data_IF_117841141501
#
_entry.id   IF_117841141501
#
_cell.length_a   1.000
_cell.length_b   1.000
_cell.length_c   1.000
_cell.angle_alpha   90.00
_cell.angle_beta   90.00
_cell.angle_gamma   90.00
#
_symmetry.space_group_name_H-M   'P 1'
#
loop_
_entity.id
_entity.type
_entity.pdbx_description
1 polymer ?
#
# COMPACT_ATOMS: atom_id res chain seq x y z
N UNK A 1 34.34 12.59 40.96
CA UNK A 1 34.11 11.68 41.21
C UNK A 1 33.37 11.00 39.18
N UNK A 2 34.24 9.69 39.15
CA UNK A 2 34.14 9.45 37.64
C UNK A 2 33.18 8.54 37.12
N UNK A 3 33.18 8.82 35.66
CA UNK A 3 33.00 8.23 34.19
C UNK A 3 31.08 7.78 33.84
N UNK A 4 31.48 8.05 32.72
CA UNK A 4 29.93 7.45 31.55
C UNK A 4 29.11 6.35 31.65
N UNK A 5 28.07 5.80 30.89
CA UNK A 5 27.71 6.34 29.67
C UNK A 5 25.96 6.01 29.42
N UNK A 6 25.88 6.47 28.60
CA UNK A 6 24.73 6.82 27.85
C UNK A 6 24.08 7.45 27.17
N UNK A 7 24.75 7.72 25.59
CA UNK A 7 24.77 8.88 24.79
C UNK A 7 22.97 7.90 23.87
N UNK A 8 21.97 8.74 24.17
CA UNK A 8 20.53 8.68 23.10
C UNK A 8 19.87 10.00 22.90
N UNK A 9 20.76 10.84 22.97
CA UNK A 9 20.27 12.60 22.87
C UNK A 9 19.23 12.18 21.67
N UNK A 10 17.56 12.20 21.77
CA UNK A 10 16.64 12.18 20.99
C UNK A 10 16.77 13.75 19.85
N UNK A 11 16.51 13.47 18.65
CA UNK A 11 16.53 14.56 18.34
C UNK A 11 14.81 15.01 17.93
N UNK A 12 14.69 16.20 18.73
CA UNK A 12 13.92 16.93 19.15
C UNK A 12 13.21 17.50 17.63
N UNK A 13 12.22 16.95 16.96
CA UNK A 13 11.52 17.81 16.22
C UNK A 13 10.53 18.95 16.81
N UNK A 14 11.09 19.88 16.45
CA UNK A 14 9.87 21.13 16.75
C UNK A 14 9.32 21.46 16.05
N UNK A 15 7.93 21.18 16.12
CA UNK A 15 7.08 21.27 15.16
C UNK A 15 5.99 22.40 15.52
N UNK A 16 6.41 23.38 15.95
CA UNK A 16 5.79 25.04 16.31
C UNK A 16 4.96 25.15 14.92
N UNK A 17 3.59 24.48 15.11
CA UNK A 17 1.99 25.25 14.74
C UNK A 17 1.77 26.62 14.61
N UNK A 18 2.84 27.11 13.51
CA UNK A 18 2.63 28.58 13.14
C UNK A 18 0.91 28.77 12.45
N UNK A 19 -0.16 28.86 13.24
CA UNK A 19 -1.84 28.99 12.05
C UNK A 19 -1.98 30.11 11.99
N UNK A 20 -0.71 30.92 11.41
CA UNK A 20 -0.46 32.76 11.25
C UNK A 20 -0.80 32.68 9.96
N UNK A 21 -1.26 31.78 9.01
CA UNK A 21 -1.51 31.78 7.73
C UNK A 21 -2.30 31.72 6.84
N UNK A 22 -3.84 31.45 7.43
CA UNK A 22 -4.78 31.20 6.73
C UNK A 22 -6.04 32.33 6.73
N UNK A 23 -5.86 33.37 5.92
CA UNK A 23 -6.73 34.72 6.34
C UNK A 23 -7.97 34.08 4.64
N UNK A 24 -8.41 33.79 4.50
CA UNK A 24 -9.81 33.93 3.81
C UNK A 24 -10.90 33.17 3.49
N UNK A 25 -10.74 31.65 4.01
CA UNK A 25 -12.27 30.97 4.82
C UNK A 25 -12.62 30.59 5.95
N UNK A 26 -12.29 30.76 6.49
CA UNK A 26 -12.93 30.98 8.31
C UNK A 26 -13.98 32.67 8.42
N UNK A 27 -15.18 32.45 9.17
CA UNK A 27 -16.04 33.52 9.32
C UNK A 27 -15.51 34.59 10.57
N UNK A 28 -15.70 35.71 10.79
CA UNK A 28 -15.57 36.56 11.76
C UNK A 28 -14.28 36.57 12.66
N UNK A 29 -13.54 37.00 13.02
CA UNK A 29 -12.17 37.10 13.89
C UNK A 29 -12.99 36.69 15.29
N UNK A 30 -12.18 35.80 15.69
CA UNK A 30 -12.29 35.15 16.97
C UNK A 30 -11.73 35.93 18.35
N UNK A 31 -12.68 36.46 19.20
CA UNK A 31 -11.89 37.39 20.17
C UNK A 31 -11.03 36.73 21.46
N UNK A 32 -11.03 35.57 21.99
CA UNK A 32 -10.50 35.15 23.22
C UNK A 32 -10.21 33.37 23.51
N UNK A 33 -9.12 33.50 23.63
CA UNK A 33 -8.32 31.84 24.76
C UNK A 33 -9.01 31.84 26.13
N UNK A 34 -9.95 30.74 26.43
CA UNK A 34 -10.45 30.26 26.82
C UNK A 34 -10.00 29.24 28.11
N UNK A 35 -9.26 27.85 27.29
CA UNK A 35 -8.39 26.78 28.14
C UNK A 35 -6.99 26.45 27.37
N UNK A 36 -6.29 26.25 27.60
CA UNK A 36 -5.14 25.63 27.28
C UNK A 36 -5.27 24.14 28.02
N UNK A 37 -4.60 23.58 27.36
CA UNK A 37 -4.46 21.82 28.16
C UNK A 37 -3.30 21.23 27.55
N UNK A 38 -2.04 21.06 28.11
CA UNK A 38 -1.00 20.03 27.77
C UNK A 38 -1.27 18.89 28.21
N UNK A 39 -0.87 18.18 26.97
CA UNK A 39 -1.45 16.38 27.41
C UNK A 39 -0.41 15.75 27.11
N UNK A 40 0.01 15.06 27.63
CA UNK A 40 1.54 13.71 26.98
C UNK A 40 1.03 13.31 25.97
N UNK A 41 1.18 12.68 24.69
CA UNK A 41 0.60 11.87 24.09
C UNK A 41 1.77 10.90 23.08
N UNK A 42 2.25 9.91 23.79
CA UNK A 42 3.36 8.89 23.07
C UNK A 42 4.54 9.65 23.45
N UNK A 43 5.05 10.34 25.01
CA UNK A 43 5.98 11.17 24.59
C UNK A 43 6.08 12.25 23.84
N UNK A 44 4.98 12.95 23.06
CA UNK A 44 4.79 14.35 22.76
C UNK A 44 3.79 14.62 23.33
N UNK A 45 4.27 16.28 23.87
CA UNK A 45 3.45 17.52 24.51
C UNK A 45 2.93 17.92 23.85
N UNK A 46 1.46 17.56 23.79
CA UNK A 46 0.01 18.26 22.54
C UNK A 46 -0.64 19.02 23.09
N UNK A 47 -0.44 20.28 22.96
CA UNK A 47 -1.04 21.53 23.30
C UNK A 47 -2.70 21.40 22.93
N UNK A 48 -3.30 21.38 23.74
CA UNK A 48 -4.85 21.59 23.33
C UNK A 48 -5.51 23.11 23.44
N UNK A 49 -5.78 23.56 22.45
CA UNK A 49 -6.58 25.07 22.76
C UNK A 49 -7.86 25.09 22.29
N UNK A 50 -8.93 25.74 23.20
CA UNK A 50 -10.25 25.67 23.18
C UNK A 50 -10.90 26.89 22.76
N UNK A 51 -11.51 27.05 21.56
CA UNK A 51 -12.26 28.90 21.12
C UNK A 51 -13.81 28.68 21.39
N UNK A 52 -14.38 29.72 22.35
CA UNK A 52 -15.81 29.88 22.13
C UNK A 52 -16.22 31.37 21.85
N UNK A 53 -16.67 31.72 19.91
CA UNK A 53 -17.78 32.08 19.47
C UNK A 53 -18.45 33.03 20.55
N UNK A 54 -18.13 34.47 20.90
CA UNK A 54 -19.26 35.99 20.80
C UNK A 54 -19.97 36.22 20.31
N UNK A 55 -21.47 35.87 19.96
CA UNK A 55 -21.81 36.47 18.94
C UNK A 55 -22.42 37.99 18.65
N UNK A 56 -22.09 38.71 19.97
CA UNK A 56 -22.61 40.29 19.86
C UNK A 56 -21.09 41.29 19.66
N UNK A 57 -20.59 40.88 19.06
CA UNK A 57 -19.78 42.03 18.08
C UNK A 57 -19.24 42.10 16.73
N UNK A 58 -20.88 42.56 16.16
CA UNK A 58 -20.69 42.84 14.63
C UNK A 58 -20.54 44.86 14.66
N UNK A 59 -19.12 44.98 14.79
CA UNK A 59 -19.08 46.67 14.07
C UNK A 59 -17.65 47.25 14.28
N UNK A 60 -16.51 46.77 13.38
CA UNK A 60 -15.83 48.13 13.53
C UNK A 60 -14.59 47.23 12.22
N UNK A 61 -14.06 48.04 11.08
CA UNK A 61 -12.79 47.37 10.19
C UNK A 61 -11.86 47.34 10.75
N UNK A 62 -11.00 46.12 10.68
CA UNK A 62 -9.68 46.37 11.44
C UNK A 62 -8.52 47.68 10.92
N UNK A 63 -8.07 48.33 11.39
CA UNK A 63 -6.93 49.26 11.29
C UNK A 63 -5.64 48.52 11.25
N UNK A 64 -4.53 48.09 10.74
CA UNK A 64 -3.33 47.67 10.49
C UNK A 64 -2.61 48.74 11.29
N UNK A 65 -1.64 48.53 12.29
CA UNK A 65 -0.48 49.67 12.65
C UNK A 65 0.69 48.61 12.77
N UNK A 66 1.61 48.12 11.93
CA UNK A 66 2.82 47.69 12.07
C UNK A 66 3.94 47.98 13.24
N UNK A 67 4.45 47.41 14.16
CA UNK A 67 5.68 47.62 15.16
C UNK A 67 6.76 46.59 14.49
N UNK A 68 7.68 46.90 13.99
CA UNK A 68 8.95 46.57 13.72
C UNK A 68 9.86 46.79 15.49
N UNK A 69 9.93 45.55 15.75
CA UNK A 69 10.84 45.34 16.74
C UNK A 69 12.54 45.89 16.52
N UNK A 70 13.58 46.30 17.16
CA UNK A 70 14.69 45.95 16.55
C UNK A 70 15.53 44.43 16.52
N UNK A 71 16.09 44.31 16.04
CA UNK A 71 17.11 42.73 16.32
C UNK A 71 18.10 43.23 16.95
N UNK A 72 18.23 42.14 17.92
CA UNK A 72 19.04 42.44 18.23
C UNK A 72 20.90 41.98 18.32
N UNK A 73 21.54 42.72 18.77
CA UNK A 73 22.88 42.87 17.94
C UNK A 73 23.40 41.35 18.02
N UNK A 74 24.38 41.67 17.27
CA UNK A 74 25.12 39.99 17.18
C UNK A 74 26.21 39.87 18.59
N UNK A 75 26.53 38.46 18.86
CA UNK A 75 27.73 38.32 19.89
C UNK A 75 29.20 38.68 19.20
N UNK A 76 30.00 39.14 20.03
CA UNK A 76 31.12 39.01 19.24
C UNK A 76 31.80 37.89 18.95
N UNK A 77 32.59 37.88 17.93
CA UNK A 77 33.69 36.69 17.75
C UNK A 77 34.38 35.88 19.13
N UNK A 78 34.80 34.86 18.83
CA UNK A 78 35.36 34.46 20.11
C UNK A 78 36.57 33.91 19.15
N UNK A 79 37.84 34.08 19.50
CA UNK A 79 39.27 33.90 18.60
C UNK A 79 39.11 32.47 18.83
N UNK A 80 39.24 31.43 18.00
CA UNK A 80 39.98 30.05 18.26
C UNK A 80 41.34 29.84 18.43
N UNK A 81 41.88 29.18 19.44
CA UNK A 81 43.78 28.85 19.09
C UNK A 81 43.74 28.24 18.12
N UNK A 82 45.06 27.90 17.39
CA UNK A 82 45.22 27.46 15.86
C UNK A 82 45.19 25.57 16.51
N UNK A 83 44.89 25.25 15.71
CA UNK A 83 45.00 23.42 15.04
C UNK A 83 46.49 23.06 15.62
N UNK A 84 46.56 22.17 16.07
CA UNK A 84 47.58 21.09 15.57
C UNK A 84 47.47 20.57 14.44
N UNK A 85 48.95 20.72 13.69
CA UNK A 85 49.47 19.96 12.59
C UNK A 85 48.99 18.01 12.18
N UNK A 86 48.32 17.45 11.55
CA UNK A 86 48.77 16.27 11.73
C UNK A 86 49.62 15.05 11.37
N UNK A 87 50.36 14.40 12.13
CA UNK A 87 51.34 13.61 11.70
C UNK A 87 51.07 12.93 10.25
N UNK A 88 52.36 12.37 9.54
CA UNK A 88 52.41 11.60 8.44
C UNK A 88 51.72 10.38 8.65
N UNK A 89 51.46 10.46 6.80
CA UNK A 89 50.76 8.98 6.87
C UNK A 89 51.98 7.52 6.72
N UNK A 90 50.90 6.55 7.51
CA UNK A 90 51.84 5.06 7.29
C UNK A 90 51.32 4.13 6.56
N UNK A 91 51.66 3.61 5.57
CA UNK A 91 50.66 2.98 4.64
C UNK A 91 49.99 1.76 5.24
N UNK A 92 49.10 0.75 4.39
CA UNK A 92 48.38 0.22 5.34
C UNK A 92 49.30 -1.48 5.34
N UNK A 93 49.02 -2.42 5.91
CA UNK A 93 49.99 -3.49 6.30
C UNK A 93 48.72 -4.58 5.42
N UNK A 94 49.56 -5.24 4.22
CA UNK A 94 49.44 -6.67 3.51
C UNK A 94 48.08 -7.45 3.90
N UNK A 95 47.39 -7.75 2.36
CA UNK A 95 46.26 -8.72 2.68
C UNK A 95 47.11 -10.10 3.12
N UNK A 96 46.22 -10.55 3.88
CA UNK A 96 46.18 -11.90 5.14
C UNK A 96 45.02 -12.72 3.77
N UNK A 97 45.43 -13.78 3.26
CA UNK A 97 45.25 -14.66 2.32
C UNK A 97 44.40 -15.57 3.00
N UNK A 98 43.09 -15.43 2.52
CA UNK A 98 42.10 -16.88 3.12
C UNK A 98 43.19 -18.12 2.69
N UNK A 99 42.40 -18.86 3.57
CA UNK A 99 43.00 -20.16 3.15
C UNK A 99 41.75 -21.14 2.09
N UNK A 100 42.18 -22.05 1.45
CA UNK A 100 40.92 -22.81 0.39
C UNK A 100 40.03 -23.13 1.20
N UNK A 101 38.33 -23.38 0.94
CA UNK A 101 37.41 -24.38 0.71
C UNK A 101 38.20 -26.00 0.51
N UNK A 102 38.01 -27.18 1.38
CA UNK A 102 37.94 -28.18 0.92
C UNK A 102 36.56 -28.67 0.47
N UNK A 103 36.73 -29.20 -0.71
CA UNK A 103 35.81 -30.27 -1.24
C UNK A 103 35.53 -31.84 -0.90
N UNK A 104 34.90 -32.23 -0.85
CA UNK A 104 34.94 -33.60 -0.71
C UNK A 104 33.53 -34.26 -1.62
N UNK A 105 33.72 -34.67 -3.09
CA UNK A 105 33.09 -35.40 -3.81
C UNK A 105 33.74 -36.59 -3.21
N UNK A 106 33.20 -37.93 -2.14
CA UNK A 106 32.81 -39.19 -2.83
C UNK A 106 32.87 -39.91 -1.68
N UNK A 107 31.82 -40.60 -1.00
CA UNK A 107 31.16 -41.96 -1.50
C UNK A 107 29.93 -42.37 -0.15
N UNK A 108 29.04 -42.72 -0.42
CA UNK A 108 28.34 -43.79 -0.06
C UNK A 108 27.28 -44.40 -1.10
N UNK A 109 27.11 -45.40 -1.20
CA UNK A 109 25.76 -45.63 -1.62
C UNK A 109 24.88 -46.88 -1.63
N UNK A 110 23.39 -46.48 -1.13
CA UNK A 110 22.81 -47.28 -1.59
C UNK A 110 22.12 -47.92 -0.28
N UNK A 111 20.73 -48.58 -0.33
CA UNK A 111 19.95 -48.67 -0.97
C UNK A 111 18.40 -48.47 -0.93
N UNK A 112 17.94 -48.12 -1.99
CA UNK A 112 16.03 -47.75 -2.54
C UNK A 112 15.41 -48.87 -1.94
N UNK A 113 14.24 -48.47 -1.71
CA UNK A 113 12.71 -48.94 -1.21
C UNK A 113 12.19 -49.08 -2.58
N UNK A 114 11.14 -50.00 -3.38
CA UNK A 114 10.47 -49.88 -4.30
C UNK A 114 8.69 -49.52 -3.77
N UNK A 115 7.76 -48.77 -4.52
CA UNK A 115 6.76 -48.74 -4.64
C UNK A 115 5.41 -49.73 -5.23
N UNK A 116 4.81 -50.20 -4.52
CA UNK A 116 4.07 -51.63 -4.98
C UNK A 116 3.53 -50.73 -6.04
N UNK A 117 2.72 -51.71 -6.67
CA UNK A 117 1.59 -52.34 -7.31
C UNK A 117 0.68 -51.32 -8.52
N UNK A 118 0.86 -51.03 -9.23
CA UNK A 118 -0.44 -50.22 -10.15
C UNK A 118 -1.33 -51.42 -10.64
N UNK A 119 -2.65 -52.06 -10.15
CA UNK A 119 -3.75 -52.60 -10.58
C UNK A 119 -3.94 -51.85 -12.00
N UNK A 120 -3.72 -53.18 -12.98
CA UNK A 120 -4.30 -52.94 -14.09
C UNK A 120 -5.85 -53.17 -14.28
N UNK A 121 -6.60 -52.70 -14.95
CA UNK A 121 -7.90 -52.86 -15.03
C UNK A 121 -8.48 -52.91 -16.69
N UNK A 122 -8.86 -54.18 -17.01
CA UNK A 122 -9.43 -53.79 -18.80
C UNK A 122 -10.40 -53.32 -19.46
N UNK A 123 -10.20 -52.58 -20.64
CA UNK A 123 -10.90 -51.47 -21.60
C UNK A 123 -12.47 -52.49 -21.58
N UNK A 124 -13.32 -51.10 -21.06
CA UNK A 124 -14.37 -51.17 -21.57
C UNK A 124 -14.77 -50.74 -22.82
N UNK A 125 -15.52 -51.60 -23.91
CA UNK A 125 -15.97 -51.72 -25.10
C UNK A 125 -17.18 -50.84 -24.78
N UNK A 126 -17.36 -49.77 -25.60
CA UNK A 126 -18.72 -49.42 -26.35
C UNK A 126 -18.72 -49.69 -27.80
N UNK A 127 -20.61 -50.16 -28.19
CA UNK A 127 -20.26 -50.05 -29.45
C UNK A 127 -20.92 -48.74 -30.11
N UNK A 128 -20.71 -48.76 -31.51
CA UNK A 128 -20.65 -47.76 -32.21
C UNK A 128 -21.99 -48.46 -33.35
N UNK A 129 -23.23 -47.22 -33.06
CA UNK A 129 -24.42 -47.74 -34.06
C UNK A 129 -23.70 -46.66 -35.45
N UNK A 130 -24.33 -47.18 -36.85
CA UNK A 130 -24.05 -46.95 -37.36
C UNK A 130 -25.39 -45.82 -37.67
N UNK A 131 -25.08 -44.60 -38.42
CA UNK A 131 -26.16 -43.65 -38.95
C UNK A 131 -26.68 -44.38 -40.51
N UNK A 132 -27.41 -43.99 -40.95
CA UNK A 132 -27.82 -44.54 -42.06
C UNK A 132 -27.83 -43.23 -43.41
N UNK A 133 -27.49 -43.57 -44.21
CA UNK A 133 -27.26 -42.41 -45.61
C UNK A 133 -28.66 -42.26 -46.42
N UNK A 134 -29.34 -41.57 -46.72
CA UNK A 134 -29.73 -41.28 -47.68
C UNK A 134 -29.47 -40.34 -49.18
N UNK A 135 -29.20 -41.37 -49.99
CA UNK A 135 -29.86 -40.81 -51.77
C UNK A 135 -30.04 -39.73 -52.24
N UNK A 136 -29.65 -39.49 -53.62
CA UNK A 136 -29.19 -38.17 -54.41
C UNK A 136 -30.36 -37.74 -54.94
N UNK A 137 -30.43 -36.19 -54.73
CA UNK A 137 -31.86 -35.22 -55.47
C UNK A 137 -30.92 -34.66 -56.93
N UNK A 138 -31.12 -34.56 -57.90
CA UNK A 138 -30.86 -33.97 -58.97
C UNK A 138 -30.40 -32.48 -59.09
N UNK A 139 -29.25 -31.99 -59.77
CA UNK A 139 -28.84 -30.79 -60.20
C UNK A 139 -30.47 -29.48 -60.62
N UNK A 140 -30.87 -28.98 -60.18
CA UNK A 140 -31.19 -27.99 -61.38
C UNK A 140 -30.27 -26.64 -61.18
N UNK A 141 -29.41 -26.49 -62.25
CA UNK A 141 -28.49 -25.12 -62.65
C UNK A 141 -29.58 -23.73 -62.59
N UNK A 142 -28.86 -23.22 -61.44
CA UNK A 142 -28.84 -21.29 -61.47
C UNK A 142 -26.89 -20.73 -61.62
N UNK A 143 -27.21 -19.49 -62.83
CA UNK A 143 -25.24 -19.41 -62.93
C UNK A 143 -25.45 -18.75 -61.42
N UNK A 144 -24.22 -19.06 -60.85
CA UNK A 144 -23.41 -18.54 -59.52
C UNK A 144 -23.40 -16.98 -59.74
N UNK A 145 -23.32 -15.87 -58.68
CA UNK A 145 -23.07 -14.74 -58.79
C UNK A 145 -21.10 -14.79 -58.82
N UNK A 146 -20.21 -14.13 -59.38
CA UNK A 146 -19.18 -13.53 -59.39
C UNK A 146 -18.45 -13.83 -58.08
N UNK A 147 -17.37 -14.70 -57.97
CA UNK A 147 -16.97 -14.27 -56.72
C UNK A 147 -16.51 -13.29 -55.77
N UNK A 148 -16.48 -12.91 -54.90
CA UNK A 148 -15.91 -11.84 -54.31
C UNK A 148 -13.82 -11.88 -54.50
N UNK A 149 -13.45 -10.43 -54.61
CA UNK A 149 -12.05 -10.91 -54.91
C UNK A 149 -11.34 -11.39 -53.62
N UNK A 150 -10.36 -12.26 -53.38
CA UNK A 150 -9.94 -13.36 -52.50
C UNK A 150 -9.50 -12.07 -51.55
N UNK A 151 -9.93 -11.98 -50.03
CA UNK A 151 -9.90 -11.54 -49.44
C UNK A 151 -8.60 -11.31 -48.85
N UNK A 152 -8.01 -10.37 -48.43
CA UNK A 152 -6.82 -10.43 -48.10
C UNK A 152 -6.67 -11.12 -46.54
N UNK A 153 -6.26 -12.40 -46.44
CA UNK A 153 -6.00 -12.86 -45.04
C UNK A 153 -4.73 -12.35 -44.58
N UNK A 154 -5.01 -10.57 -43.74
CA UNK A 154 -4.51 -10.35 -42.43
C UNK A 154 -4.11 -11.84 -41.79
N UNK A 155 -2.95 -11.82 -41.35
CA UNK A 155 -2.46 -12.35 -40.52
C UNK A 155 -3.46 -12.14 -38.77
N UNK A 156 -4.10 -13.16 -38.12
CA UNK A 156 -4.74 -13.23 -37.25
C UNK A 156 -3.89 -12.91 -35.98
N UNK A 157 -3.80 -11.67 -36.03
CA UNK A 157 -2.59 -11.52 -34.38
C UNK A 157 -3.79 -12.01 -33.57
N UNK A 158 -3.23 -12.60 -33.03
CA UNK A 158 -3.25 -13.95 -31.72
C UNK A 158 -3.35 -12.82 -30.84
N UNK A 159 -4.73 -12.71 -29.80
CA UNK A 159 -5.22 -11.17 -29.56
C UNK A 159 -4.21 -11.12 -28.13
N UNK A 160 -3.33 -10.14 -28.18
CA UNK A 160 -2.30 -9.45 -27.08
C UNK A 160 -3.35 -9.47 -26.17
N UNK A 161 -3.45 -10.72 -24.59
CA UNK A 161 -4.53 -10.82 -23.60
C UNK A 161 -4.08 -9.19 -23.22
N UNK A 162 -5.51 -8.36 -23.02
CA UNK A 162 -5.30 -7.07 -22.77
C UNK A 162 -4.66 -6.73 -20.93
N UNK A 163 -3.67 -6.36 -20.91
CA UNK A 163 -2.88 -6.46 -19.49
C UNK A 163 -3.65 -5.29 -18.84
N UNK A 164 -4.15 -5.32 -17.35
CA UNK A 164 -5.00 -4.82 -16.99
C UNK A 164 -4.44 -3.77 -15.71
N UNK A 165 -4.06 -2.65 -14.88
CA UNK A 165 -3.55 -2.21 -14.47
C UNK A 165 -4.30 -1.47 -13.10
N UNK A 166 -4.17 -2.04 -12.03
CA UNK A 166 -4.59 -1.71 -10.76
C UNK A 166 -3.90 -1.11 -9.96
N UNK A 167 -4.59 -0.13 -9.06
CA UNK A 167 -4.33 0.67 -7.83
C UNK A 167 -4.51 -0.30 -6.93
N UNK A 168 -4.70 -1.21 -6.03
CA UNK A 168 -5.47 -2.02 -5.32
C UNK A 168 -5.34 -1.28 -3.51
N UNK A 169 -4.66 0.04 -3.44
CA UNK A 169 -4.77 0.57 -1.84
C UNK A 169 -4.48 1.97 -2.13
N UNK A 170 -6.40 1.94 -1.69
CA UNK A 170 -6.56 3.62 -1.91
C UNK A 170 -7.52 4.20 -0.51
N UNK A 171 -7.49 5.04 -0.08
CA UNK A 171 -8.36 5.68 0.92
C UNK A 171 -9.13 7.14 0.27
N UNK A 172 -10.21 7.45 1.08
CA UNK A 172 -10.92 8.06 1.01
C UNK A 172 -11.48 8.99 1.98
N UNK A 173 -12.01 9.99 2.57
CA UNK A 173 -12.79 10.73 3.30
C UNK A 173 -13.18 9.84 4.38
N UNK A 174 -13.82 8.90 4.35
CA UNK A 174 -14.16 7.75 4.76
C UNK A 174 -13.14 7.34 6.16
N UNK A 175 -11.58 7.32 6.01
CA UNK A 175 -10.77 7.07 7.03
C UNK A 175 -9.95 8.46 7.08
N UNK A 176 -8.97 8.36 6.30
CA UNK A 176 -7.91 9.32 6.81
C UNK A 176 -7.25 9.86 5.72
N UNK A 177 -7.60 9.62 4.37
CA UNK A 177 -7.58 10.08 3.31
C UNK A 177 -8.48 11.22 2.94
N UNK A 178 -8.32 12.34 1.99
CA UNK A 178 -8.18 13.67 1.57
C UNK A 178 -9.34 14.12 -0.01
N UNK A 179 -9.27 12.53 -0.02
CA UNK A 179 -10.61 12.44 -1.37
C UNK A 179 -12.26 11.85 -0.90
N UNK A 180 -12.87 12.43 -1.79
CA UNK A 180 -13.96 11.68 -1.83
C UNK A 180 -14.15 10.81 -2.70
N UNK A 181 -15.19 9.36 -2.56
CA UNK A 181 -15.38 8.52 -3.44
C UNK A 181 -15.67 9.09 -5.20
N UNK A 182 -16.25 9.91 -5.42
CA UNK A 182 -15.82 11.06 -6.61
C UNK A 182 -14.62 11.16 -6.93
N UNK A 183 -14.31 12.02 -6.31
CA UNK A 183 -12.86 12.57 -6.36
C UNK A 183 -11.65 11.28 -6.33
N UNK A 184 -11.59 10.24 -6.00
CA UNK A 184 -11.24 9.22 -6.15
C UNK A 184 -10.94 8.36 -7.31
N UNK A 185 -12.27 7.90 -7.79
CA UNK A 185 -13.14 7.21 -9.11
C UNK A 185 -12.32 8.31 -10.36
N UNK A 186 -12.59 9.88 -10.57
CA UNK A 186 -11.83 10.98 -11.13
C UNK A 186 -10.69 10.74 -11.80
N UNK A 187 -9.80 10.25 -10.25
CA UNK A 187 -7.98 10.49 -10.28
C UNK A 187 -7.96 8.97 -10.91
N UNK A 188 -8.53 7.67 -10.92
CA UNK A 188 -8.21 6.50 -11.12
C UNK A 188 -8.23 6.92 -12.90
N UNK A 189 -9.77 7.27 -12.83
CA UNK A 189 -9.50 7.37 -14.52
C UNK A 189 -8.55 8.13 -15.20
N UNK A 190 -8.20 8.97 -14.50
CA UNK A 190 -7.96 10.17 -15.11
C UNK A 190 -5.77 9.93 -15.00
N UNK A 191 -5.66 8.63 -14.32
CA UNK A 191 -4.31 7.79 -14.50
C UNK A 191 -4.29 6.67 -14.92
N UNK A 192 -5.59 6.48 -15.95
CA UNK A 192 -6.06 5.50 -16.88
C UNK A 192 -5.66 3.84 -16.03
N UNK A 193 -6.03 3.64 -14.96
CA UNK A 193 -6.22 2.66 -14.09
C UNK A 193 -7.44 1.93 -14.72
N UNK A 194 -7.42 0.58 -14.52
CA UNK A 194 -8.55 -0.20 -14.90
C UNK A 194 -9.45 -0.69 -13.85
N UNK A 195 -8.44 -0.71 -12.27
CA UNK A 195 -8.59 -1.15 -11.58
C UNK A 195 -8.47 -0.45 -10.32
N UNK A 196 -9.17 -0.46 -9.22
CA UNK A 196 -9.21 0.28 -7.84
C UNK A 196 -9.35 -0.68 -6.96
N UNK A 197 -8.70 -0.37 -5.52
CA UNK A 197 -9.50 -0.95 -4.55
C UNK A 197 -9.48 0.12 -3.37
N UNK A 198 -11.08 -0.20 -2.15
CA UNK A 198 -10.71 1.26 -1.84
C UNK A 198 -10.79 0.21 -0.31
N UNK A 199 -9.79 0.67 0.79
CA UNK A 199 -9.21 -0.02 1.93
C UNK A 199 -8.77 1.19 2.61
N UNK A 200 -10.10 1.98 2.66
CA UNK A 200 -10.43 2.82 4.25
C UNK A 200 -9.41 1.94 5.47
N UNK A 201 -9.29 2.55 6.12
CA UNK A 201 -8.72 1.74 7.57
C UNK A 201 -10.42 1.96 8.35
N UNK A 202 -10.60 0.25 9.20
CA UNK A 202 -11.26 0.04 9.83
C UNK A 202 -12.93 -0.01 9.37
N UNK A 203 -13.26 0.57 7.92
CA UNK A 203 -14.82 0.91 7.96
C UNK A 203 -14.57 0.51 6.25
N UNK A 204 -15.63 0.13 5.94
CA UNK A 204 -16.00 0.26 4.25
C UNK A 204 -17.29 0.74 3.78
N UNK A 205 -17.49 2.20 4.58
CA UNK A 205 -18.51 3.46 4.24
C UNK A 205 -18.55 3.72 3.12
N UNK A 206 -17.39 3.64 2.35
CA UNK A 206 -17.14 4.92 0.79
C UNK A 206 -17.12 3.33 -0.05
N UNK A 207 -17.13 2.09 0.31
CA UNK A 207 -17.25 1.10 -0.62
C UNK A 207 -18.37 1.41 -1.75
N UNK A 208 -19.84 0.59 -1.73
CA UNK A 208 -20.43 1.05 -2.04
C UNK A 208 -20.87 2.42 -3.02
N UNK A 209 -20.51 3.40 -3.02
CA UNK A 209 -20.64 4.70 -3.37
C UNK A 209 -19.53 4.75 -4.51
N UNK A 210 -18.48 4.36 -4.00
CA UNK A 210 -16.87 4.07 -5.23
C UNK A 210 -17.30 3.34 -6.66
N UNK A 211 -18.39 2.15 -5.84
CA UNK A 211 -18.45 1.02 -6.77
C UNK A 211 -19.42 1.67 -7.76
N UNK A 212 -20.74 2.37 -7.76
CA UNK A 212 -21.32 2.96 -8.58
C UNK A 212 -20.87 3.98 -8.78
N UNK A 213 -20.22 4.59 -8.85
CA UNK A 213 -19.25 5.40 -9.78
C UNK A 213 -18.38 5.00 -10.69
N UNK A 214 -17.10 3.81 -9.95
CA UNK A 214 -16.30 3.43 -11.21
C UNK A 214 -16.72 2.57 -11.88
N UNK A 215 -18.21 2.00 -11.70
CA UNK A 215 -18.75 1.18 -12.58
C UNK A 215 -19.54 2.43 -13.57
N UNK A 216 -19.54 3.13 -13.23
CA UNK A 216 -20.56 4.42 -14.51
C UNK A 216 -19.72 4.83 -15.09
N UNK A 217 -18.08 5.48 -14.66
CA UNK A 217 -16.97 5.57 -15.49
C UNK A 217 -16.14 4.79 -15.92
N UNK A 218 -16.92 2.98 -16.02
CA UNK A 218 -16.31 2.05 -16.67
C UNK A 218 -14.52 1.56 -15.83
N UNK A 219 -14.42 2.26 -14.31
CA UNK A 219 -13.64 1.37 -13.67
C UNK A 219 -14.03 0.35 -12.88
N UNK A 220 -13.18 -0.41 -12.70
CA UNK A 220 -13.55 -1.69 -11.61
C UNK A 220 -13.38 -1.47 -10.33
N UNK A 221 -13.85 -1.39 -9.40
CA UNK A 221 -13.57 -1.02 -7.74
C UNK A 221 -14.09 -1.85 -7.23
N UNK A 222 -12.85 -2.70 -6.51
CA UNK A 222 -12.74 -3.71 -5.00
C UNK A 222 -13.40 -3.53 -3.98
N UNK A 223 -14.23 -3.77 -3.67
CA UNK A 223 -14.60 -3.80 -1.92
C UNK A 223 -13.31 -4.51 -1.25
N UNK A 224 -13.08 -3.47 -0.51
CA UNK A 224 -11.39 -3.94 0.44
C UNK A 224 -11.56 -2.86 1.97
N UNK A 225 -10.95 -3.46 2.88
CA UNK A 225 -10.55 -2.64 3.97
C UNK A 225 -9.38 -2.51 4.30
N UNK A 226 -8.68 -1.30 4.95
CA UNK A 226 -7.14 -1.75 5.85
C UNK A 226 -7.42 -1.98 7.30
N UNK A 227 -7.50 -3.13 7.81
CA UNK A 227 -7.67 -3.13 9.07
C UNK A 227 -6.64 -3.42 10.15
N UNK A 228 -7.06 -2.27 11.29
CA UNK A 228 -5.54 -2.31 12.19
C UNK A 228 -6.09 -3.09 12.99
N UNK A 229 -4.82 -4.07 13.42
CA UNK A 229 -4.93 -5.31 14.21
C UNK A 229 -4.41 -4.69 15.81
N UNK A 230 -4.65 -5.64 16.62
CA UNK A 230 -4.02 -5.49 18.47
C UNK A 230 -2.53 -5.89 18.16
N UNK A 231 -2.37 -5.86 19.04
CA UNK A 231 -0.91 -6.30 19.48
C UNK A 231 0.09 -7.45 18.64
N UNK A 232 1.24 -6.94 18.37
CA UNK A 232 1.93 -6.02 17.80
C UNK A 232 1.28 -4.66 17.34
N UNK A 233 2.05 -3.82 17.70
CA UNK A 233 1.32 -1.94 17.55
C UNK A 233 0.56 -1.81 16.18
N UNK A 234 0.03 -1.56 16.46
CA UNK A 234 -1.53 -1.56 15.09
C UNK A 234 -1.13 -1.82 13.77
N UNK A 235 -0.44 -3.25 13.47
CA UNK A 235 0.28 -3.34 12.15
C UNK A 235 -1.36 -3.35 11.56
N UNK A 236 -0.98 -3.45 10.16
CA UNK A 236 -2.46 -3.45 9.10
C UNK A 236 -2.64 -4.64 8.67
N UNK A 237 -3.57 -5.56 8.42
CA UNK A 237 -3.94 -6.11 7.13
C UNK A 237 -4.53 -5.93 5.92
N UNK A 238 -4.26 -6.12 5.46
CA UNK A 238 -5.68 -5.28 4.02
C UNK A 238 -6.11 -6.87 3.27
N UNK A 239 -7.06 -6.38 3.12
CA UNK A 239 -8.20 -7.49 2.81
C UNK A 239 -9.32 -6.66 1.51
N UNK A 240 -9.06 -7.79 0.45
CA UNK A 240 -10.30 -7.51 -0.81
C UNK A 240 -11.20 -8.77 -1.16
N UNK A 241 -12.58 -8.28 -1.61
CA UNK A 241 -13.36 -9.12 -2.03
C UNK A 241 -14.84 -9.44 -0.73
N UNK A 242 -14.65 -8.49 0.22
CA UNK A 242 -14.93 -8.42 1.58
C UNK A 242 -16.78 -7.78 1.02
N UNK A 243 -17.49 -8.97 1.78
CA UNK A 243 -19.04 -7.94 1.62
C UNK A 243 -19.24 -7.32 2.66
N UNK A 244 -18.10 -7.49 4.08
CA UNK A 244 -19.33 -6.94 5.35
C UNK A 244 -17.89 -6.44 6.22
N UNK A 245 -17.64 -5.05 6.42
CA UNK A 245 -16.43 -5.04 7.31
C UNK A 245 -16.03 -5.75 8.36
N UNK A 246 -14.90 -6.06 8.39
CA UNK A 246 -14.03 -7.10 9.54
C UNK A 246 -13.70 -6.14 10.89
N UNK A 247 -13.95 -6.81 11.95
CA UNK A 247 -13.97 -6.01 13.52
C UNK A 247 -12.56 -5.46 13.40
N UNK A 248 -12.00 -4.46 13.71
CA UNK A 248 -10.64 -3.74 14.13
C UNK A 248 -10.62 -4.37 15.17
N UNK A 249 -8.73 -4.09 15.94
CA UNK A 249 -8.47 -3.94 17.32
C UNK A 249 -8.65 -5.85 17.22
N UNK A 250 -8.41 -6.73 16.51
CA UNK A 250 -8.72 -8.17 16.38
C UNK A 250 -7.03 -8.44 16.26
N UNK A 251 -6.75 -9.75 16.48
CA UNK A 251 -4.76 -10.45 16.70
C UNK A 251 -4.82 -10.51 14.99
N UNK A 252 -3.80 -10.47 14.44
CA UNK A 252 -3.58 -11.02 12.99
C UNK A 252 -3.91 -12.03 12.88
N UNK A 253 -3.40 -13.08 13.43
CA UNK A 253 -4.45 -14.46 13.31
C UNK A 253 -5.49 -14.31 13.30
N UNK A 254 -6.43 -13.98 14.25
CA UNK A 254 -7.78 -13.60 13.72
C UNK A 254 -8.49 -12.93 12.89
N UNK A 255 -7.50 -11.53 12.60
CA UNK A 255 -7.85 -10.88 11.80
C UNK A 255 -7.64 -11.77 9.95
N UNK A 256 -6.96 -12.77 9.57
CA UNK A 256 -6.55 -13.24 8.76
C UNK A 256 -7.50 -14.46 8.57
N UNK A 257 -7.95 -15.02 9.55
CA UNK A 257 -9.15 -16.33 9.69
C UNK A 257 -10.63 -14.89 9.39
N UNK A 258 -10.40 -14.12 9.92
CA UNK A 258 -11.94 -13.37 9.66
C UNK A 258 -12.23 -13.33 7.80
N UNK A 259 -10.86 -13.02 7.63
CA UNK A 259 -11.25 -12.83 6.01
C UNK A 259 -11.20 -13.61 5.01
N UNK A 260 -10.47 -14.47 5.51
CA UNK A 260 -11.09 -16.01 4.79
C UNK A 260 -12.22 -16.88 4.81
N UNK A 261 -13.07 -16.30 6.41
CA UNK A 261 -14.17 -16.69 6.53
C UNK A 261 -15.65 -15.97 5.75
N UNK A 262 -14.82 -14.99 5.03
CA UNK A 262 -15.68 -14.67 4.22
C UNK A 262 -15.38 -14.76 2.72
N UNK A 263 -14.36 -15.40 2.43
CA UNK A 263 -13.71 -15.59 0.80
C UNK A 263 -13.30 -14.50 0.55
N UNK A 264 -12.42 -13.75 1.33
CA UNK A 264 -11.95 -12.26 1.08
C UNK A 264 -10.07 -13.09 1.03
N UNK A 265 -9.70 -12.06 0.26
CA UNK A 265 -8.60 -12.19 0.13
C UNK A 265 -7.23 -11.11 0.88
N UNK A 266 -6.69 -12.02 2.07
CA UNK A 266 -5.52 -10.88 2.61
C UNK A 266 -3.98 -10.94 2.50
N UNK A 267 -3.87 -9.40 2.44
CA UNK A 267 -2.74 -8.91 1.97
C UNK A 267 -1.77 -8.37 2.83
N UNK A 268 -0.78 -8.78 2.88
CA UNK A 268 0.09 -7.40 3.75
C UNK A 268 0.32 -6.50 3.00
N UNK A 269 0.17 -5.36 3.72
CA UNK A 269 0.05 -3.66 2.96
C UNK A 269 2.02 -3.38 3.45
N UNK A 270 2.27 -2.61 3.10
CA UNK A 270 3.37 -1.72 3.55
C UNK A 270 4.22 -2.28 4.34
N UNK A 271 5.05 -3.69 3.98
CA UNK A 271 5.89 -4.39 5.06
C UNK A 271 6.87 -3.69 5.17
N UNK A 272 7.77 -3.97 6.48
CA UNK A 272 9.13 -3.29 6.70
C UNK A 272 9.22 -1.68 6.87
N UNK A 273 8.53 -1.05 7.09
CA UNK A 273 8.38 0.09 7.34
C UNK A 273 9.45 0.35 8.34
N UNK A 274 10.28 1.63 7.92
CA UNK A 274 10.87 1.86 9.89
C UNK A 274 10.15 2.34 10.46
N UNK A 275 8.68 3.19 10.67
CA UNK A 275 7.83 3.12 11.56
C UNK A 275 7.19 2.26 11.64
N UNK A 276 7.10 1.54 13.19
CA UNK A 276 6.52 0.73 13.51
C UNK A 276 4.60 0.57 13.35
N UNK A 277 4.08 1.85 12.94
CA UNK A 277 2.93 1.99 12.88
C UNK A 277 2.17 1.53 11.50
N UNK A 278 1.23 0.92 10.93
CA UNK A 278 0.26 0.45 10.07
C UNK A 278 1.41 -1.03 9.19
N UNK A 279 3.10 -0.88 9.71
CA UNK A 279 4.05 -1.67 9.25
C UNK A 279 4.13 -3.51 9.88
N UNK A 280 3.77 -4.49 9.09
CA UNK A 280 4.47 -5.73 10.05
C UNK A 280 5.75 -5.50 9.73
N UNK A 281 6.64 -6.36 10.84
CA UNK A 281 7.91 -6.19 10.71
C UNK A 281 8.44 -8.24 9.98
N UNK A 282 9.64 -8.30 10.12
CA UNK A 282 10.12 -9.27 9.65
C UNK A 282 9.93 -10.50 10.26
N UNK A 283 9.87 -10.30 11.77
CA UNK A 283 9.80 -11.68 12.64
C UNK A 283 8.34 -11.76 12.82
N UNK A 284 7.46 -10.91 13.13
CA UNK A 284 6.28 -11.02 12.86
C UNK A 284 5.71 -11.68 12.03
N UNK A 285 6.02 -11.26 10.70
CA UNK A 285 5.69 -11.99 9.27
C UNK A 285 6.01 -13.20 9.69
N UNK A 286 6.94 -13.57 9.90
CA UNK A 286 7.41 -14.79 9.99
C UNK A 286 6.39 -15.73 10.75
N UNK A 287 5.90 -15.66 12.01
CA UNK A 287 4.87 -16.31 13.07
C UNK A 287 3.92 -16.35 12.46
N UNK A 288 3.41 -15.09 11.87
CA UNK A 288 1.89 -14.99 11.14
C UNK A 288 1.87 -16.45 9.67
N UNK A 289 3.14 -16.49 8.93
CA UNK A 289 3.06 -17.15 7.78
C UNK A 289 3.14 -18.42 8.06
N UNK A 290 3.72 -19.11 9.29
CA UNK A 290 4.06 -19.97 9.74
C UNK A 290 2.70 -20.68 10.33
N UNK A 291 1.50 -20.15 10.47
CA UNK A 291 0.17 -20.70 10.74
C UNK A 291 -0.88 -20.64 9.86
N UNK A 292 -0.89 -19.18 9.08
CA UNK A 292 -1.53 -18.88 7.98
C UNK A 292 -1.16 -18.61 6.70
N UNK A 293 -1.71 -19.06 5.69
CA UNK A 293 -1.38 -18.93 4.20
C UNK A 293 -1.97 -17.47 3.82
N UNK A 294 -0.92 -16.63 3.33
CA UNK A 294 -1.86 -15.59 2.90
C UNK A 294 -1.99 -15.19 1.56
N UNK A 295 -2.82 -14.08 0.89
CA UNK A 295 -2.61 -14.17 -0.66
C UNK A 295 -1.81 -13.01 -1.26
N UNK A 296 -1.28 -12.53 -0.48
CA UNK A 296 -0.62 -11.59 -0.79
C UNK A 296 0.30 -10.61 -0.48
N UNK A 297 1.59 -9.82 -0.64
CA UNK A 297 2.59 -8.79 -0.06
C UNK A 297 2.30 -7.73 -0.89
N UNK A 298 2.48 -6.56 -0.16
CA UNK A 298 2.92 -5.31 -1.41
C UNK A 298 4.63 -5.33 -1.42
N UNK A 299 5.08 -5.50 -2.50
CA UNK A 299 6.36 -5.07 -2.97
C UNK A 299 6.74 -4.22 -3.47
N UNK A 300 5.93 -3.67 -3.93
CA UNK A 300 6.25 -1.78 -4.40
C UNK A 300 5.38 -0.86 -3.20
N UNK A 301 5.09 0.12 -2.71
CA UNK A 301 4.17 0.92 -2.02
C UNK A 301 5.24 1.80 -1.94
N UNK A 302 4.48 3.18 -1.66
CA UNK A 302 4.90 4.89 -2.03
C UNK A 302 6.10 4.76 -0.35
N UNK A 303 6.02 4.44 0.49
CA UNK A 303 6.79 4.76 1.70
C UNK A 303 8.54 4.10 1.39
N UNK A 304 9.46 5.17 1.79
CA UNK A 304 10.84 4.42 1.19
C UNK A 304 11.42 3.93 2.26
N UNK A 305 11.49 2.44 2.49
CA UNK A 305 12.19 1.76 3.47
C UNK A 305 13.49 1.58 3.29
N UNK A 306 14.44 2.15 2.42
CA UNK A 306 15.51 2.50 1.87
C UNK A 306 16.54 1.07 1.57
N UNK A 307 17.70 0.80 0.99
CA UNK A 307 18.15 -0.41 -0.07
C UNK A 307 18.66 -1.56 0.87
N UNK A 308 18.67 -1.21 2.65
CA UNK A 308 18.91 -2.64 3.33
C UNK A 308 17.30 -3.47 3.02
N UNK A 309 16.54 -2.60 3.71
CA UNK A 309 15.24 -2.92 4.21
C UNK A 309 14.43 -3.76 2.54
N UNK A 310 15.12 -3.36 1.01
CA UNK A 310 14.35 -3.84 0.13
C UNK A 310 14.94 -4.93 0.08
N UNK A 311 16.28 -5.06 0.39
CA UNK A 311 16.59 -6.69 -0.01
C UNK A 311 16.60 -7.33 1.15
N UNK A 312 16.05 -6.92 2.34
CA UNK A 312 15.41 -7.95 2.94
C UNK A 312 14.36 -8.51 2.93
N UNK A 313 13.30 -7.28 2.34
CA UNK A 313 12.09 -7.93 1.53
C UNK A 313 12.26 -8.81 0.25
N UNK A 314 12.65 -8.44 -0.44
CA UNK A 314 13.00 -9.29 -1.78
C UNK A 314 13.67 -10.53 -1.39
N UNK A 315 14.58 -10.75 -0.37
CA UNK A 315 14.51 -12.07 -0.08
C UNK A 315 13.80 -12.99 1.11
N UNK A 316 13.49 -12.07 1.78
CA UNK A 316 12.06 -12.59 2.77
C UNK A 316 11.00 -13.20 1.38
N UNK A 317 10.48 -12.60 0.64
CA UNK A 317 9.38 -12.81 -0.40
C UNK A 317 9.99 -13.79 -0.89
N UNK A 318 10.88 -14.15 -1.73
CA UNK A 318 11.75 -15.31 -2.84
C UNK A 318 11.78 -16.57 -1.76
N UNK A 319 12.25 -16.02 -0.12
CA UNK A 319 12.25 -17.35 0.36
C UNK A 319 10.55 -17.90 0.70
N UNK A 320 9.49 -17.41 0.76
CA UNK A 320 8.10 -17.44 1.67
C UNK A 320 6.88 -17.10 1.06
N UNK A 321 7.38 -17.45 -1.03
CA UNK A 321 6.53 -17.35 -2.20
C UNK A 321 5.52 -18.07 -1.90
N UNK A 322 5.38 -19.13 -1.49
CA UNK A 322 4.41 -20.04 -1.80
C UNK A 322 3.11 -19.71 -0.25
N UNK A 323 3.51 -19.20 0.76
CA UNK A 323 2.94 -19.13 1.87
C UNK A 323 2.44 -17.25 2.12
N UNK A 324 3.35 -16.21 0.84
CA UNK A 324 2.80 -15.06 1.16
C UNK A 324 2.13 -14.86 -0.21
N UNK A 325 2.02 -15.37 -0.90
CA UNK A 325 1.06 -15.57 -2.28
C UNK A 325 1.59 -14.40 -4.06
N UNK A 326 0.73 -13.62 -3.87
CA UNK A 326 0.65 -12.86 -4.88
C UNK A 326 1.50 -11.63 -4.71
N UNK A 327 2.59 -11.13 -5.38
CA UNK A 327 3.34 -9.67 -5.22
C UNK A 327 2.79 -8.70 -6.32
N UNK A 328 2.29 -7.82 -4.94
CA UNK A 328 1.59 -6.64 -5.54
C UNK A 328 2.10 -5.23 -5.19
N UNK A 329 1.60 -4.61 -6.20
CA UNK A 329 1.74 -2.88 -6.18
C UNK A 329 1.14 -1.97 -5.54
N UNK A 330 0.94 -1.14 -4.77
CA UNK A 330 -0.41 0.05 -4.30
C UNK A 330 0.41 1.11 -3.92
N UNK A 331 -0.46 2.51 -4.11
CA UNK A 331 -0.08 3.45 -3.59
C UNK A 331 -0.07 3.89 -2.35
N UNK A 332 -1.16 3.57 -1.70
CA UNK A 332 -1.50 3.49 -0.51
C UNK A 332 -1.98 4.90 -0.75
N UNK A 333 -2.92 5.24 -1.88
CA UNK A 333 -3.23 6.93 -2.11
C UNK A 333 -4.48 7.45 -0.69
N UNK A 334 -3.66 8.54 -0.51
CA UNK A 334 -4.26 9.13 0.46
C UNK A 334 -5.17 10.37 -0.28
N UNK A 335 -4.46 10.98 -1.32
CA UNK A 335 -4.39 12.38 -2.05
C UNK A 335 -4.96 12.30 -3.40
N UNK A 336 -5.67 11.63 -3.80
CA UNK A 336 -6.40 11.02 -5.62
C UNK A 336 -4.97 11.62 -6.33
N UNK A 337 -5.22 12.42 -7.23
CA UNK A 337 -4.69 12.78 -8.20
C UNK A 337 -2.95 13.09 -7.87
N UNK A 338 -3.06 13.62 -6.83
CA UNK A 338 -1.83 13.26 -6.07
C UNK A 338 -0.57 12.25 -6.23
N UNK A 339 -1.70 11.47 -6.21
CA UNK A 339 -0.37 10.01 -5.47
C UNK A 339 -1.11 8.34 -6.13
N UNK A 340 -2.06 8.48 -6.62
CA UNK A 340 -2.80 7.87 -7.09
C UNK A 340 -1.89 6.78 -8.46
N UNK A 341 -2.14 5.54 -8.27
CA UNK A 341 -1.46 5.19 -9.30
C UNK A 341 0.39 5.21 -9.25
N UNK A 342 0.82 5.71 -8.30
CA UNK A 342 2.25 5.81 -8.45
C UNK A 342 2.67 4.68 -8.02
N UNK A 343 1.76 3.51 -7.26
CA UNK A 343 2.86 2.27 -7.27
C UNK A 343 1.71 1.32 -8.05
N UNK A 344 1.58 0.49 -8.92
CA UNK A 344 0.37 -0.22 -9.26
C UNK A 344 0.95 -1.52 -9.06
N UNK A 345 -0.02 -2.76 -9.59
CA UNK A 345 -0.40 -3.60 -9.67
C UNK A 345 -0.46 -4.28 -11.32
N UNK A 346 0.28 -4.93 -12.14
CA UNK A 346 -0.37 -5.53 -13.76
C UNK A 346 -0.32 -6.88 -13.64
N UNK A 347 -1.34 -7.05 -14.56
CA UNK A 347 -1.70 -8.22 -14.72
C UNK A 347 -2.50 -9.00 -15.50
N UNK A 348 -3.27 -9.72 -15.76
CA UNK A 348 -3.62 -10.32 -17.29
C UNK A 348 -5.28 -11.17 -16.58
N UNK A 349 -6.48 -11.09 -17.53
CA UNK A 349 -7.43 -11.32 -16.43
C UNK A 349 -8.06 -10.75 -15.70
N UNK A 350 -8.96 -11.78 -14.71
CA UNK A 350 -9.47 -11.26 -13.60
C UNK A 350 -8.61 -11.41 -12.55
N UNK A 351 -9.04 -10.43 -11.65
CA UNK A 351 -7.98 -9.93 -10.77
C UNK A 351 -8.02 -10.86 -9.78
N UNK A 352 -9.19 -11.39 -9.45
CA UNK A 352 -8.79 -13.06 -8.09
C UNK A 352 -8.16 -13.81 -8.60
N UNK A 353 -8.58 -14.46 -9.89
CA UNK A 353 -7.37 -15.11 -10.20
C UNK A 353 -6.11 -15.01 -10.41
N UNK A 354 -5.90 -13.52 -10.72
CA UNK A 354 -4.51 -13.26 -10.76
C UNK A 354 -3.51 -13.23 -9.85
N UNK A 355 -4.39 -13.27 -8.14
CA UNK A 355 -3.61 -13.08 -7.50
C UNK A 355 -3.71 -14.46 -6.91
N UNK A 356 -4.78 -14.80 -6.87
CA UNK A 356 -4.65 -16.95 -6.69
C UNK A 356 -3.46 -17.58 -7.76
N UNK A 357 -3.18 -17.26 -8.61
CA UNK A 357 -2.12 -17.79 -9.33
C UNK A 357 -1.13 -17.14 -9.32
N UNK A 358 -0.71 -16.31 -8.56
CA UNK A 358 0.35 -15.04 -8.56
C UNK A 358 0.91 -15.14 -9.69
N UNK A 359 0.19 -14.37 -10.27
CA UNK A 359 0.77 -13.73 -11.97
C UNK A 359 0.52 -12.22 -12.28
N UNK A 360 0.31 -11.56 -10.82
CA UNK A 360 0.20 -10.20 -10.69
C UNK A 360 2.03 -9.76 -10.67
N UNK A 361 2.23 -8.61 -11.37
CA UNK A 361 3.64 -7.45 -11.77
C UNK A 361 3.28 -6.18 -10.82
N UNK A 362 4.19 -6.01 -9.82
CA UNK A 362 4.01 -4.77 -9.08
C UNK A 362 5.09 -3.77 -9.73
N UNK A 363 4.74 -2.60 -10.08
CA UNK A 363 5.54 -1.67 -10.81
C UNK A 363 5.69 -0.26 -9.89
N UNK A 364 6.75 0.48 -9.84
CA UNK A 364 6.57 2.08 -9.41
C UNK A 364 6.70 2.70 -10.27
N UNK A 365 5.21 3.68 -10.76
CA UNK A 365 5.24 4.78 -11.75
C UNK A 365 5.77 6.54 -10.88
N UNK A 366 6.11 6.84 -12.02
CA UNK A 366 7.39 7.88 -11.43
C UNK A 366 5.88 8.75 -11.65
N UNK A 367 5.62 9.49 -9.95
CA UNK A 367 4.18 10.28 -10.36
C UNK A 367 4.85 12.18 -10.57
N UNK A 368 4.64 12.87 -11.07
CA UNK A 368 5.05 13.94 -11.61
C UNK A 368 4.30 15.15 -10.52
N UNK A 369 3.22 14.86 -10.11
CA UNK A 369 2.81 15.47 -8.74
C UNK A 369 3.27 15.84 -7.19
N UNK A 370 3.66 17.41 -7.09
CA UNK A 370 4.06 17.74 -6.07
C UNK A 370 2.67 17.63 -5.15
N UNK A 371 3.09 17.19 -3.65
CA UNK A 371 1.70 17.30 -2.92
C UNK A 371 2.03 18.73 -1.83
N UNK A 372 0.98 19.77 -1.71
CA UNK A 372 1.37 20.08 -0.85
C UNK A 372 1.23 20.07 0.75
N UNK A 373 2.22 20.95 1.20
CA UNK A 373 2.54 20.34 2.65
C UNK A 373 1.38 20.93 3.46
N UNK A 374 0.70 21.57 3.59
CA UNK A 374 -0.85 21.79 3.89
C UNK A 374 -2.00 20.57 3.96
N UNK A 375 -1.86 19.67 2.50
CA UNK A 375 -2.53 18.36 2.65
C UNK A 375 -2.15 17.55 3.53
N UNK A 376 -0.81 17.33 3.24
CA UNK A 376 -0.28 16.17 3.95
C UNK A 376 -0.20 16.55 5.32
N UNK A 377 0.40 17.70 5.94
CA UNK A 377 -0.33 17.88 7.41
C UNK A 377 -2.05 17.85 7.55
N UNK A 378 -2.89 17.82 7.17
CA UNK A 378 -4.41 17.59 7.36
C UNK A 378 -4.16 16.33 7.64
N UNK A 379 -3.36 15.57 6.37
CA UNK A 379 -3.78 13.92 6.60
C UNK A 379 -3.01 13.24 7.51
N UNK A 380 -1.95 13.53 8.00
CA UNK A 380 -1.10 13.51 9.07
C UNK A 380 -1.87 13.77 10.15
N UNK A 381 -2.70 14.83 10.45
CA UNK A 381 -3.66 15.23 12.05
C UNK A 381 -4.94 14.15 11.44
N UNK A 382 -5.47 13.92 10.15
CA UNK A 382 -6.45 13.06 10.27
C UNK A 382 -6.39 11.34 10.57
N UNK A 383 -4.81 10.97 10.52
CA UNK A 383 -4.23 9.83 10.29
C UNK A 383 -4.11 9.72 11.79
N UNK A 384 -3.54 10.68 13.20
CA UNK A 384 -2.63 10.47 14.17
C UNK A 384 -4.02 10.82 15.03
N UNK A 385 -4.79 11.55 14.73
CA UNK A 385 -6.01 12.38 15.62
C UNK A 385 -7.26 11.95 15.61
N UNK A 386 -7.42 12.12 14.46
CA UNK A 386 -9.14 12.06 14.06
C UNK A 386 -9.46 10.38 14.04
N UNK A 387 -8.96 9.63 13.59
CA UNK A 387 -9.09 8.53 13.13
C UNK A 387 -9.26 7.46 14.68
N UNK A 388 -7.89 7.45 15.75
CA UNK A 388 -8.38 7.26 16.62
C UNK A 388 -9.16 7.96 17.50
N UNK A 389 -9.37 9.10 17.43
CA UNK A 389 -11.23 9.05 18.15
C UNK A 389 -11.93 8.77 17.62
N UNK A 390 -12.20 8.59 16.30
CA UNK A 390 -13.42 7.87 15.88
C UNK A 390 -13.57 6.37 15.89
N UNK A 391 -12.62 5.82 16.49
CA UNK A 391 -12.32 4.67 16.63
C UNK A 391 -12.86 4.36 18.31
N UNK A 392 -11.93 5.35 18.95
CA UNK A 392 -13.14 5.41 20.79
C UNK A 392 -14.06 5.40 20.31
N UNK A 393 -14.43 6.47 19.79
CA UNK A 393 -16.41 6.59 19.65
C UNK A 393 -17.15 5.74 19.11
N UNK A 394 -16.68 5.14 18.34
CA UNK A 394 -17.53 3.67 17.64
C UNK A 394 -17.94 4.25 16.66
N UNK A 395 -17.22 4.82 15.82
CA UNK A 395 -17.52 5.92 14.45
C UNK A 395 -16.89 5.25 13.36
N UNK A 396 -16.21 3.86 13.43
CA UNK A 396 -16.03 3.23 12.42
C UNK A 396 -16.51 1.93 11.74
#
# INVERSE_FOLDING_TARGET
>A
LRRQPGLLEQQEVDLKLVFDQLPAQLGPPIDHLKHEKSVQVFGINVKLIYWQNNPEKQSSQPSIQIHRAPFPARPRAVQQPPRPTPPSSEPPPSALQRPPRPNPTTLFRAPSQPPPHAVQQPPRQHPRHPLPSPVPTQCNSHPDPPSPPPSESFPLIQGTIKQVIADPHCHTLSSDGMVTPAQLVDAAVKARLDLIAVTDHDTMRSVKETQERGHAAGLTVVAGQEITTRWPARTHMMAWFLDRPIKWGMSLDDTVAAVHDQGGLAIVPHPFMPVYFGSIQPDMLRRLIEKHRLDGIEMVFTVPIGARRRRQLDAFYADNRDRLGAAVGGSDCHFGAHDIGSAITEYAGDFRTAISERTTQPRRIRHAGRLPAALALRQQWRALVDLPLRRSRGQL
#
